data_IF_547825326481
#
_entry.id   IF_547825326481
#
_cell.length_a   1.000
_cell.length_b   1.000
_cell.length_c   1.000
_cell.angle_alpha   90.00
_cell.angle_beta   90.00
_cell.angle_gamma   90.00
#
_symmetry.space_group_name_H-M   'P 1'
#
loop_
_entity.id
_entity.type
_entity.pdbx_description
1 polymer ?
#
# COMPACT_ATOMS: atom_id res chain seq x y z
N UNK A 1 -21.00 -65.90 21.38
CA UNK A 1 -21.75 -65.44 22.35
C UNK A 1 -22.09 -64.00 21.81
N UNK A 2 -22.79 -63.76 20.89
CA UNK A 2 -24.12 -62.75 21.02
C UNK A 2 -24.16 -61.62 22.00
N UNK A 3 -24.60 -60.32 21.44
CA UNK A 3 -24.93 -59.03 21.54
C UNK A 3 -25.69 -59.07 22.71
N UNK A 4 -25.67 -57.68 23.24
CA UNK A 4 -26.92 -56.23 22.86
C UNK A 4 -26.32 -55.66 23.85
N UNK A 5 -26.14 -54.40 23.26
CA UNK A 5 -26.90 -53.45 23.05
C UNK A 5 -27.82 -52.83 24.15
N UNK A 6 -27.43 -51.51 24.96
CA UNK A 6 -28.34 -50.45 25.42
C UNK A 6 -29.23 -49.78 24.49
N UNK A 7 -30.49 -49.32 24.22
CA UNK A 7 -31.23 -48.46 23.64
C UNK A 7 -31.38 -47.38 24.96
N UNK A 8 -31.76 -46.27 24.74
CA UNK A 8 -32.89 -45.40 25.15
C UNK A 8 -34.29 -45.57 25.12
N UNK A 9 -35.20 -44.70 25.78
CA UNK A 9 -36.03 -44.86 25.11
C UNK A 9 -36.53 -43.28 25.70
N UNK A 10 -37.28 -42.49 24.55
CA UNK A 10 -38.07 -41.34 24.33
C UNK A 10 -39.26 -41.44 25.45
N UNK A 11 -39.97 -40.22 26.11
CA UNK A 11 -40.93 -39.50 25.21
C UNK A 11 -41.88 -38.64 26.50
N UNK A 12 -41.68 -37.34 25.97
CA UNK A 12 -42.56 -35.84 26.33
C UNK A 12 -44.03 -36.61 26.40
N UNK A 13 -44.83 -35.90 27.04
CA UNK A 13 -45.98 -34.80 26.53
C UNK A 13 -46.27 -33.44 27.29
N UNK A 14 -45.99 -32.21 26.42
CA UNK A 14 -47.27 -31.31 26.28
C UNK A 14 -47.28 -30.39 27.24
N UNK A 15 -47.02 -29.08 27.10
CA UNK A 15 -48.16 -27.83 27.90
C UNK A 15 -47.63 -26.21 26.77
N UNK A 16 -48.65 -26.47 25.51
CA UNK A 16 -48.73 -25.36 24.95
C UNK A 16 -49.04 -24.29 26.10
N UNK A 17 -48.51 -22.58 25.47
CA UNK A 17 -49.12 -21.38 25.05
C UNK A 17 -48.80 -20.25 23.98
N UNK A 18 -49.13 -20.63 22.81
CA UNK A 18 -48.97 -19.30 21.98
C UNK A 18 -49.55 -18.38 21.81
N UNK A 19 -49.07 -17.06 21.63
CA UNK A 19 -50.05 -15.97 20.73
C UNK A 19 -49.49 -14.65 21.43
N UNK A 20 -48.64 -13.83 20.20
CA UNK A 20 -49.65 -13.91 19.00
C UNK A 20 -48.45 -12.90 18.11
N UNK A 21 -48.68 -13.03 16.47
CA UNK A 21 -47.92 -12.00 15.58
C UNK A 21 -49.12 -10.82 15.28
N UNK A 22 -48.17 -9.72 14.97
CA UNK A 22 -48.90 -8.55 14.31
C UNK A 22 -47.69 -7.75 13.61
N UNK A 23 -47.65 -7.92 12.40
CA UNK A 23 -46.97 -7.13 11.32
C UNK A 23 -48.62 -7.01 10.66
N UNK A 24 -48.85 -5.91 9.72
CA UNK A 24 -48.23 -5.18 8.91
C UNK A 24 -48.99 -4.05 8.87
N UNK A 25 -47.73 -2.58 8.35
CA UNK A 25 -48.53 -1.90 7.88
C UNK A 25 -47.35 -1.55 6.87
N UNK A 26 -48.06 -1.14 5.65
CA UNK A 26 -47.54 -0.56 4.44
C UNK A 26 -47.87 0.39 4.23
N UNK A 27 -46.60 1.75 4.21
CA UNK A 27 -47.63 3.11 3.80
C UNK A 27 -46.71 3.37 2.50
N UNK A 28 -46.91 4.41 1.72
CA UNK A 28 -46.54 4.34 0.39
C UNK A 28 -45.75 5.85 0.34
N UNK A 29 -44.79 5.49 -0.66
CA UNK A 29 -44.86 6.67 -1.79
C UNK A 29 -44.55 7.99 -1.66
N UNK A 30 -44.23 9.05 -2.09
CA UNK A 30 -45.00 9.90 -1.70
C UNK A 30 -43.40 11.29 -2.25
N UNK A 31 -43.45 11.25 -3.98
CA UNK A 31 -42.87 11.99 -4.70
C UNK A 31 -44.09 13.00 -4.57
N UNK A 32 -43.02 14.43 -4.14
CA UNK A 32 -43.90 16.05 -4.60
C UNK A 32 -43.20 16.50 -5.85
N UNK A 33 -43.76 15.73 -6.99
CA UNK A 33 -43.67 16.70 -8.02
C UNK A 33 -44.34 18.12 -8.23
N UNK A 34 -44.11 19.09 -8.05
CA UNK A 34 -44.48 20.31 -8.09
C UNK A 34 -44.30 21.25 -9.73
N UNK A 35 -45.59 20.98 -10.40
CA UNK A 35 -45.26 21.40 -11.38
C UNK A 35 -46.54 22.11 -11.84
N UNK A 36 -46.64 23.68 -11.97
CA UNK A 36 -47.45 24.83 -12.52
C UNK A 36 -47.17 25.55 -13.07
N UNK A 37 -47.10 25.88 -14.20
CA UNK A 37 -47.78 27.22 -15.08
C UNK A 37 -47.57 28.19 -14.96
N UNK A 38 -46.81 29.36 -15.73
CA UNK A 38 -47.26 29.47 -17.50
C UNK A 38 -48.37 30.22 -17.17
N UNK A 39 -47.90 31.59 -17.78
CA UNK A 39 -48.97 32.71 -18.40
C UNK A 39 -48.37 33.61 -17.56
N UNK A 40 -47.92 34.71 -18.62
CA UNK A 40 -47.72 34.94 -20.50
C UNK A 40 -48.84 36.29 -20.01
N UNK A 41 -47.85 37.42 -20.80
CA UNK A 41 -48.74 38.44 -20.73
C UNK A 41 -47.22 39.78 -20.67
N UNK A 42 -46.47 40.03 -21.43
CA UNK A 42 -46.89 40.32 -23.11
C UNK A 42 -46.42 41.49 -23.86
N UNK A 43 -45.54 42.19 -24.59
CA UNK A 43 -45.37 43.36 -25.20
C UNK A 43 -43.80 44.15 -24.80
N UNK A 44 -43.32 44.81 -25.71
CA UNK A 44 -42.97 44.46 -27.16
C UNK A 44 -40.91 45.22 -27.52
N UNK A 45 -40.74 43.80 -28.28
CA UNK A 45 -39.86 44.48 -29.61
C UNK A 45 -39.18 46.14 -29.81
N UNK A 46 -38.05 45.63 -29.68
CA UNK A 46 -36.80 46.52 -30.30
C UNK A 46 -35.80 45.83 -31.41
N UNK A 47 -35.60 46.02 -32.54
CA UNK A 47 -34.58 45.31 -32.98
C UNK A 47 -33.31 45.40 -33.34
N UNK A 48 -32.52 44.36 -33.54
CA UNK A 48 -31.33 44.52 -33.60
C UNK A 48 -30.31 45.18 -34.52
N UNK A 49 -29.09 45.50 -34.66
CA UNK A 49 -28.08 44.74 -35.49
C UNK A 49 -26.97 44.73 -34.78
N UNK A 50 -26.52 43.22 -34.81
CA UNK A 50 -25.01 42.95 -34.73
C UNK A 50 -23.80 44.12 -35.81
N UNK A 51 -22.77 43.93 -34.83
CA UNK A 51 -21.30 44.02 -35.47
C UNK A 51 -20.14 43.17 -35.31
N UNK A 52 -19.69 42.47 -35.97
CA UNK A 52 -18.77 41.56 -36.11
C UNK A 52 -17.97 42.31 -35.55
N UNK A 53 -16.90 42.05 -34.54
CA UNK A 53 -15.75 42.54 -34.80
C UNK A 53 -14.45 41.11 -34.30
N UNK A 54 -14.00 41.23 -35.39
CA UNK A 54 -12.75 40.28 -34.70
C UNK A 54 -11.50 41.19 -34.13
N UNK A 55 -11.34 40.39 -33.22
CA UNK A 55 -10.21 40.40 -31.94
C UNK A 55 -8.47 39.90 -33.04
N UNK A 56 -7.98 40.69 -33.48
CA UNK A 56 -6.66 40.29 -34.00
C UNK A 56 -5.75 40.04 -32.88
N UNK A 57 -5.65 38.54 -33.20
CA UNK A 57 -4.59 38.30 -32.24
C UNK A 57 -2.99 38.98 -32.60
N UNK A 58 -2.68 39.71 -31.54
CA UNK A 58 -1.22 40.62 -31.96
C UNK A 58 -0.08 38.81 -31.61
N UNK A 59 0.34 38.73 -32.73
CA UNK A 59 1.54 37.47 -32.63
C UNK A 59 2.60 38.11 -32.56
N UNK A 60 3.78 38.21 -31.60
CA UNK A 60 5.02 38.97 -32.02
C UNK A 60 6.07 38.46 -33.30
N UNK A 61 6.27 39.59 -33.39
CA UNK A 61 7.22 39.40 -35.28
C UNK A 61 8.37 38.48 -34.82
N UNK A 62 8.71 37.78 -35.66
CA UNK A 62 9.78 37.21 -35.87
C UNK A 62 10.67 37.82 -36.20
N UNK A 63 12.17 37.75 -35.03
CA UNK A 63 13.28 38.78 -35.34
C UNK A 63 13.92 37.57 -36.36
N UNK A 64 14.51 38.05 -37.62
CA UNK A 64 15.06 37.26 -38.52
C UNK A 64 16.77 37.02 -37.69
N UNK A 65 17.14 35.90 -37.78
CA UNK A 65 18.04 35.60 -37.28
C UNK A 65 18.98 35.72 -38.35
N UNK A 66 20.24 36.76 -38.37
CA UNK A 66 21.16 36.91 -39.48
C UNK A 66 22.22 35.32 -39.56
N UNK A 67 22.83 35.33 -40.08
CA UNK A 67 23.05 34.02 -40.89
C UNK A 67 24.43 33.62 -39.74
N UNK A 68 24.26 32.62 -38.72
CA UNK A 68 25.02 32.21 -38.10
C UNK A 68 26.48 31.68 -38.27
N UNK A 69 27.49 31.84 -37.44
CA UNK A 69 28.61 31.18 -37.81
C UNK A 69 28.87 29.73 -37.79
N UNK A 70 29.33 29.29 -38.63
CA UNK A 70 29.16 27.58 -38.43
C UNK A 70 30.28 27.65 -36.78
N UNK A 71 29.37 26.23 -36.02
CA UNK A 71 29.82 25.35 -34.69
C UNK A 71 31.13 25.29 -34.89
N UNK A 72 31.89 25.39 -33.84
CA UNK A 72 33.65 25.49 -33.74
C UNK A 72 33.73 23.74 -34.00
N UNK A 73 34.44 22.91 -34.94
CA UNK A 73 34.63 21.56 -34.90
C UNK A 73 35.19 21.46 -33.75
N UNK A 74 34.14 19.94 -32.94
CA UNK A 74 34.76 19.26 -32.27
C UNK A 74 35.69 18.44 -32.39
N UNK A 75 36.82 19.17 -31.75
CA UNK A 75 37.89 18.34 -31.34
C UNK A 75 37.68 16.29 -30.90
N UNK A 76 38.23 15.59 -31.83
CA UNK A 76 37.83 14.65 -31.43
C UNK A 76 38.92 13.63 -30.10
N UNK A 77 38.12 14.07 -28.80
CA UNK A 77 39.41 13.40 -28.04
C UNK A 77 39.70 12.28 -28.06
N UNK A 78 41.28 12.10 -27.85
CA UNK A 78 42.11 10.87 -27.73
C UNK A 78 41.29 9.45 -26.96
N UNK A 79 41.40 8.07 -27.51
CA UNK A 79 40.96 7.27 -26.84
C UNK A 79 41.33 7.19 -25.58
N UNK A 80 40.55 6.56 -24.30
CA UNK A 80 41.54 6.21 -23.42
C UNK A 80 42.41 5.23 -23.58
N UNK A 81 43.25 5.22 -22.25
CA UNK A 81 44.15 4.37 -22.24
C UNK A 81 43.77 2.87 -21.89
N UNK A 82 44.53 2.11 -22.15
CA UNK A 82 44.10 0.77 -21.80
C UNK A 82 44.00 0.30 -20.30
N UNK A 83 42.91 -0.41 -19.38
CA UNK A 83 43.13 -0.38 -18.09
C UNK A 83 44.29 -1.24 -17.89
N UNK A 84 44.57 -0.82 -16.69
CA UNK A 84 45.91 -1.32 -15.90
C UNK A 84 45.47 -2.83 -15.87
N UNK A 85 46.72 -4.17 -16.13
CA UNK A 85 46.26 -5.21 -15.70
C UNK A 85 46.27 -5.65 -14.14
N UNK A 86 45.03 -6.30 -14.32
CA UNK A 86 44.26 -6.61 -13.02
C UNK A 86 45.04 -7.81 -11.94
N UNK A 87 45.02 -7.16 -10.69
CA UNK A 87 45.91 -8.08 -9.80
C UNK A 87 45.77 -9.41 -9.66
N UNK A 88 46.58 -10.13 -10.06
CA UNK A 88 46.28 -11.68 -9.90
C UNK A 88 45.54 -12.29 -8.85
N UNK A 89 44.53 -12.64 -8.78
CA UNK A 89 43.07 -13.46 -8.02
C UNK A 89 44.25 -13.95 -6.86
N UNK A 90 44.66 -14.04 -5.17
CA UNK A 90 45.31 -15.38 -4.62
C UNK A 90 44.11 -16.36 -5.15
N UNK A 91 44.77 -17.43 -5.63
CA UNK A 91 44.52 -18.99 -5.65
C UNK A 91 44.02 -19.86 -4.50
N UNK A 92 43.90 -19.46 -3.44
CA UNK A 92 43.54 -20.04 -2.61
C UNK A 92 42.18 -21.14 -3.07
N UNK A 93 42.89 -22.51 -2.90
CA UNK A 93 42.13 -23.11 -3.10
C UNK A 93 41.71 -23.51 -2.04
N UNK A 94 39.91 -23.13 -2.15
CA UNK A 94 39.06 -23.91 -1.39
C UNK A 94 38.76 -24.78 -1.16
N UNK A 95 39.57 -25.95 0.30
CA UNK A 95 38.74 -27.16 0.33
C UNK A 95 37.75 -27.27 0.43
N UNK A 96 36.84 -27.84 -1.04
CA UNK A 96 35.69 -28.71 -0.97
C UNK A 96 35.10 -29.33 0.30
N UNK A 97 34.60 -28.40 1.03
CA UNK A 97 33.69 -29.01 2.40
C UNK A 97 32.75 -29.70 2.46
N UNK A 98 33.59 -30.94 3.11
CA UNK A 98 32.55 -32.36 3.04
C UNK A 98 31.18 -32.00 4.08
N UNK A 99 30.17 -32.07 3.75
CA UNK A 99 28.71 -31.78 4.32
C UNK A 99 28.36 -33.06 4.77
N UNK A 100 28.77 -34.49 4.65
CA UNK A 100 28.21 -35.92 5.18
C UNK A 100 26.57 -35.34 4.63
N UNK A 101 25.67 -35.88 5.97
CA UNK A 101 24.24 -36.35 6.18
C UNK A 101 23.63 -34.52 5.69
N UNK A 102 24.47 -33.78 6.00
CA UNK A 102 23.89 -32.20 5.44
C UNK A 102 24.01 -32.20 4.64
N UNK A 103 24.15 -32.70 3.43
CA UNK A 103 24.13 -32.75 2.27
C UNK A 103 22.62 -33.58 1.61
N UNK A 104 22.44 -34.73 2.30
CA UNK A 104 21.44 -35.25 2.34
C UNK A 104 19.78 -34.82 2.20
N UNK A 105 19.98 -34.02 3.89
CA UNK A 105 19.24 -33.12 4.14
C UNK A 105 18.72 -32.16 3.47
N UNK A 106 20.18 -31.32 2.73
CA UNK A 106 19.62 -29.98 1.49
C UNK A 106 19.25 -30.83 1.10
N UNK A 107 19.26 -31.55 0.12
CA UNK A 107 18.79 -31.79 -1.27
C UNK A 107 17.25 -32.14 -1.38
N UNK A 108 17.16 -32.70 -0.08
CA UNK A 108 15.99 -33.48 0.21
C UNK A 108 15.05 -32.19 1.07
N UNK A 109 15.13 -31.22 1.52
CA UNK A 109 15.09 -29.72 1.54
C UNK A 109 14.18 -29.08 0.40
N UNK A 110 14.99 -29.00 -0.90
CA UNK A 110 15.37 -28.25 -2.26
C UNK A 110 14.07 -29.12 -2.81
N UNK A 111 14.15 -30.13 -2.51
CA UNK A 111 13.31 -31.40 -3.36
C UNK A 111 11.49 -31.04 -2.83
N UNK A 112 11.25 -31.20 -1.65
CA UNK A 112 10.24 -30.89 -0.86
C UNK A 112 10.07 -29.46 -1.07
N UNK A 113 10.71 -28.61 -1.22
CA UNK A 113 10.05 -26.82 -1.46
C UNK A 113 10.39 -26.65 -2.69
N UNK A 114 10.50 -27.17 -3.65
CA UNK A 114 10.47 -27.29 -4.96
C UNK A 114 11.95 -25.93 -5.67
N UNK A 115 12.67 -26.15 -5.03
CA UNK A 115 13.38 -24.84 -4.79
C UNK A 115 14.47 -25.12 -5.30
N UNK A 116 15.72 -24.03 -6.28
CA UNK A 116 17.00 -24.01 -6.54
C UNK A 116 18.14 -23.90 -5.31
N UNK A 117 19.56 -24.18 -5.08
CA UNK A 117 20.10 -24.23 -4.25
C UNK A 117 19.87 -23.03 -3.53
N UNK A 118 20.31 -21.82 -4.25
CA UNK A 118 19.96 -19.99 -4.18
C UNK A 118 18.41 -19.92 -3.20
N UNK A 119 17.42 -20.39 -3.98
CA UNK A 119 15.96 -20.48 -3.42
C UNK A 119 15.87 -20.80 -1.99
N UNK A 120 16.48 -22.06 -2.15
CA UNK A 120 17.06 -22.54 -0.56
C UNK A 120 17.85 -22.02 0.13
N UNK A 121 18.83 -21.57 -0.02
CA UNK A 121 19.94 -21.01 0.59
C UNK A 121 18.96 -19.33 1.18
N UNK A 122 18.48 -18.60 0.29
CA UNK A 122 17.65 -17.39 0.58
C UNK A 122 16.42 -17.84 1.37
N UNK A 123 15.85 -18.32 1.07
CA UNK A 123 14.71 -19.02 2.39
C UNK A 123 15.17 -18.96 3.86
N UNK A 124 16.36 -20.16 3.95
CA UNK A 124 16.92 -20.27 4.67
C UNK A 124 17.43 -18.87 5.28
N UNK A 125 18.34 -18.27 4.89
CA UNK A 125 18.08 -16.65 5.33
C UNK A 125 17.73 -16.01 6.02
N UNK A 126 16.10 -15.85 5.12
CA UNK A 126 15.33 -15.13 5.37
C UNK A 126 14.54 -15.72 6.54
N UNK A 127 14.18 -16.96 6.94
CA UNK A 127 13.55 -17.58 8.28
C UNK A 127 14.67 -16.94 9.17
N UNK A 128 15.83 -17.61 9.45
CA UNK A 128 16.40 -17.04 10.51
C UNK A 128 16.99 -15.35 10.43
N UNK A 129 16.99 -14.57 9.58
CA UNK A 129 16.75 -13.31 10.06
C UNK A 129 14.98 -12.87 9.89
N UNK A 130 14.22 -13.37 9.92
CA UNK A 130 13.28 -13.04 9.93
C UNK A 130 11.86 -13.80 10.75
N UNK A 131 12.87 -14.23 11.65
CA UNK A 131 11.91 -15.51 12.66
C UNK A 131 10.55 -15.46 13.28
N UNK A 132 9.31 -15.75 12.71
CA UNK A 132 8.14 -15.33 13.47
C UNK A 132 7.71 -14.27 12.33
N UNK A 133 8.19 -14.22 10.79
CA UNK A 133 7.38 -13.52 10.43
C UNK A 133 7.25 -14.15 8.97
N UNK A 134 6.10 -13.34 8.39
CA UNK A 134 5.70 -13.86 7.22
C UNK A 134 5.79 -12.48 5.88
N UNK A 135 6.36 -12.99 4.73
CA UNK A 135 6.42 -12.12 3.91
C UNK A 135 5.14 -11.47 2.97
N UNK A 136 4.68 -10.63 3.53
CA UNK A 136 3.28 -9.84 2.65
C UNK A 136 4.03 -8.96 1.13
N UNK A 137 2.62 -9.24 0.59
CA UNK A 137 3.10 -8.41 -0.69
C UNK A 137 1.88 -7.54 -0.73
N UNK A 138 1.66 -6.53 -1.37
CA UNK A 138 0.90 -5.28 -1.67
C UNK A 138 0.97 -4.11 -2.55
N UNK A 139 0.38 -3.52 -2.21
CA UNK A 139 0.57 -2.18 -3.31
C UNK A 139 -0.79 -1.51 -3.22
N UNK A 140 -0.91 -0.31 -4.50
CA UNK A 140 -1.56 0.75 -4.48
C UNK A 140 -3.08 0.10 -5.55
N UNK A 141 -3.68 0.84 -5.04
CA UNK A 141 -5.18 0.05 -6.47
C UNK A 141 -4.75 -0.27 -7.84
N UNK A 142 -4.59 0.76 -8.48
CA UNK A 142 -4.28 0.54 -9.41
C UNK A 142 -2.83 -0.39 -10.21
N UNK A 143 -2.18 -0.88 -9.02
CA UNK A 143 -1.58 -1.88 -9.21
C UNK A 143 0.43 -1.20 -9.49
N UNK A 144 0.50 0.07 -10.25
CA UNK A 144 1.75 1.04 -10.44
C UNK A 144 2.27 0.97 -9.25
N UNK A 145 2.06 0.81 -8.17
CA UNK A 145 2.63 0.68 -6.65
C UNK A 145 2.89 -0.56 -6.13
N UNK A 146 4.33 -1.31 -5.86
CA UNK A 146 3.80 -2.84 -5.18
C UNK A 146 5.29 -2.77 -4.73
N UNK A 147 4.91 -3.67 -3.49
CA UNK A 147 5.87 -3.97 -2.19
C UNK A 147 5.93 -5.03 -1.72
N UNK A 148 7.10 -5.72 -0.71
CA UNK A 148 6.62 -6.49 -0.19
C UNK A 148 7.64 -6.27 0.94
N UNK A 149 7.01 -6.89 1.90
CA UNK A 149 7.20 -6.61 3.21
C UNK A 149 6.59 -7.62 4.54
N UNK A 150 8.08 -7.93 5.63
CA UNK A 150 8.20 -9.01 6.40
C UNK A 150 7.61 -8.63 7.73
N UNK A 151 6.60 -9.43 7.87
CA UNK A 151 5.59 -9.10 9.20
C UNK A 151 4.84 -10.20 9.80
N UNK A 152 4.92 -9.97 11.15
CA UNK A 152 3.99 -11.12 11.47
C UNK A 152 2.77 -11.55 10.94
N UNK A 153 2.27 -13.13 10.80
CA UNK A 153 0.69 -12.63 10.03
C UNK A 153 -0.52 -12.32 11.03
N UNK A 154 -0.61 -12.24 12.49
CA UNK A 154 -1.01 -11.93 13.20
C UNK A 154 -1.31 -10.03 13.28
N UNK A 155 -1.83 -8.91 12.48
CA UNK A 155 -1.25 -8.11 12.59
C UNK A 155 -1.99 -7.04 13.68
N UNK A 156 -0.59 -5.92 14.22
CA UNK A 156 -0.94 -5.13 15.27
C UNK A 156 -1.49 -4.30 14.01
N UNK A 157 -2.37 -3.22 14.37
CA UNK A 157 -2.70 -2.08 13.55
C UNK A 157 -2.53 -0.54 15.00
N UNK A 158 -2.39 0.29 14.43
CA UNK A 158 -2.81 1.72 14.75
C UNK A 158 -4.15 2.01 14.24
N UNK A 159 -4.93 2.74 14.49
CA UNK A 159 -5.86 4.01 14.25
C UNK A 159 -6.05 4.94 14.93
N UNK A 160 -5.44 6.18 14.16
CA UNK A 160 -4.87 7.55 14.51
C UNK A 160 -5.99 8.50 14.33
N UNK A 161 -6.55 9.08 15.35
CA UNK A 161 -8.02 9.54 15.25
C UNK A 161 -6.88 11.51 14.60
N UNK A 162 -6.21 11.69 14.65
CA UNK A 162 -5.83 12.79 14.18
C UNK A 162 -6.24 13.45 12.30
N UNK A 163 -6.34 14.40 12.44
CA UNK A 163 -7.21 15.45 11.45
C UNK A 163 -6.82 14.87 9.93
N UNK A 164 -5.49 14.62 9.69
CA UNK A 164 -4.72 13.78 8.22
C UNK A 164 -5.67 12.21 8.52
N UNK A 165 -5.22 11.73 9.31
CA UNK A 165 -5.26 10.09 9.58
C UNK A 165 -6.77 9.69 9.37
N UNK A 166 -7.94 10.52 10.22
CA UNK A 166 -9.51 10.54 9.85
C UNK A 166 -9.67 10.82 8.36
N UNK A 167 -9.37 11.64 8.20
CA UNK A 167 -9.55 11.86 6.81
C UNK A 167 -9.15 11.20 6.17
N UNK A 168 -7.96 10.42 5.97
CA UNK A 168 -7.46 9.33 5.03
C UNK A 168 -7.84 7.73 5.78
N UNK A 169 -8.62 7.57 6.95
CA UNK A 169 -8.93 6.59 7.18
C UNK A 169 -7.59 5.27 7.30
N UNK A 170 -6.28 6.17 7.58
CA UNK A 170 -5.22 5.72 7.65
C UNK A 170 -4.76 4.74 9.05
N UNK A 171 -5.37 3.66 8.93
CA UNK A 171 -4.86 2.53 9.83
C UNK A 171 -3.69 1.71 9.13
N UNK A 172 -2.89 1.77 10.38
CA UNK A 172 -1.35 1.27 9.84
C UNK A 172 -0.58 0.54 10.67
N UNK A 173 -0.03 -0.58 10.38
CA UNK A 173 1.21 -1.30 11.26
C UNK A 173 2.54 -1.04 10.79
N UNK A 174 3.30 -0.96 11.97
CA UNK A 174 4.41 -0.06 11.77
C UNK A 174 5.75 -1.49 11.59
N UNK A 175 7.00 -1.07 10.33
CA UNK A 175 7.77 -2.42 10.10
C UNK A 175 8.94 -0.95 9.93
N UNK A 176 10.19 -1.82 10.55
CA UNK A 176 11.42 -1.32 10.30
C UNK A 176 11.75 -0.88 8.48
N UNK A 177 12.62 -0.39 8.10
CA UNK A 177 12.93 0.01 6.45
C UNK A 177 13.77 -1.02 6.26
N UNK A 178 14.36 -1.78 6.56
CA UNK A 178 15.17 -3.30 6.56
C UNK A 178 14.31 -4.22 6.31
N UNK A 179 13.13 -3.95 6.99
CA UNK A 179 12.09 -5.44 6.27
C UNK A 179 10.96 -4.62 5.39
N UNK A 180 11.52 -3.85 4.68
CA UNK A 180 10.46 -3.38 3.34
C UNK A 180 11.07 -3.36 2.70
N UNK A 181 10.62 -3.42 1.43
CA UNK A 181 11.48 -3.09 -0.20
C UNK A 181 9.93 -2.80 -1.09
N UNK A 182 10.14 -1.97 -1.77
CA UNK A 182 9.42 -1.22 -3.19
C UNK A 182 9.84 -2.24 -4.12
N UNK A 183 8.75 -2.71 -4.49
CA UNK A 183 8.88 -3.42 -5.88
C UNK A 183 8.92 -2.81 -7.19
N UNK A 184 7.99 -1.64 -7.08
CA UNK A 184 7.64 -1.47 -8.45
C UNK A 184 7.19 0.01 -7.71
N UNK A 185 7.23 0.80 -8.77
CA UNK A 185 6.89 2.27 -9.06
C UNK A 185 7.29 3.41 -8.23
N UNK A 186 8.47 3.54 -8.17
CA UNK A 186 8.82 4.63 -7.61
C UNK A 186 8.53 6.05 -7.98
N UNK A 187 8.55 6.21 -9.61
CA UNK A 187 8.18 7.50 -10.23
C UNK A 187 6.93 7.41 -10.06
N UNK A 188 5.79 6.48 -9.63
CA UNK A 188 4.63 6.57 -9.48
C UNK A 188 4.16 7.19 -8.02
N UNK A 189 4.81 7.33 -7.47
CA UNK A 189 4.99 7.93 -6.03
C UNK A 189 5.24 9.45 -6.01
N UNK A 190 3.71 10.07 -4.94
CA UNK A 190 3.96 11.47 -4.35
C UNK A 190 4.07 11.79 -2.86
N UNK A 191 4.52 12.24 -2.45
CA UNK A 191 4.70 12.54 -0.98
C UNK A 191 4.10 14.15 -0.83
N UNK A 192 3.23 14.22 0.65
CA UNK A 192 2.80 14.91 1.22
C UNK A 192 3.37 15.34 2.75
N UNK A 193 3.91 16.80 3.05
CA UNK A 193 4.13 16.89 4.47
C UNK A 193 3.62 18.04 4.73
N UNK A 194 3.52 17.92 6.09
CA UNK A 194 2.96 19.23 6.74
C UNK A 194 3.34 19.02 8.33
N UNK A 195 2.72 20.69 9.12
CA UNK A 195 3.70 20.57 10.79
C UNK A 195 4.54 20.30 10.89
N UNK A 196 5.27 19.12 11.38
CA UNK A 196 6.94 19.27 11.49
C UNK A 196 7.84 18.64 10.48
N UNK A 197 6.37 18.34 9.09
CA UNK A 197 7.60 17.87 8.51
C UNK A 197 8.19 16.52 8.41
N UNK A 198 8.24 15.70 9.57
CA UNK A 198 8.59 14.73 9.59
C UNK A 198 8.03 13.16 9.43
N UNK A 199 6.28 13.21 9.32
CA UNK A 199 5.79 12.34 8.64
C UNK A 199 5.69 12.83 7.09
N UNK A 200 5.88 11.79 6.50
CA UNK A 200 5.93 11.33 5.14
C UNK A 200 4.31 10.71 4.42
N UNK A 201 3.76 12.10 4.01
CA UNK A 201 2.50 10.60 3.78
C UNK A 201 2.66 10.75 2.00
N UNK A 202 3.26 9.27 1.87
CA UNK A 202 3.46 8.91 0.39
C UNK A 202 2.48 8.24 -0.27
N UNK A 203 1.68 8.57 -1.30
CA UNK A 203 0.82 7.44 -1.93
C UNK A 203 1.10 7.91 -3.42
N UNK A 204 0.05 6.73 -4.23
CA UNK A 204 -0.01 6.86 -5.39
C UNK A 204 -0.40 7.72 -6.16
N UNK A 205 0.66 8.49 -7.13
CA UNK A 205 -0.05 10.00 -8.22
C UNK A 205 -1.36 9.53 -8.90
N UNK A 206 -1.35 8.78 -9.19
CA UNK A 206 -2.34 7.52 -10.65
C UNK A 206 -3.54 7.17 -9.92
N UNK A 207 -4.17 6.91 -8.87
CA UNK A 207 -5.18 6.25 -8.15
C UNK A 207 -5.25 6.85 -6.76
N UNK A 208 -4.76 7.66 -6.03
CA UNK A 208 -4.52 8.24 -4.72
C UNK A 208 -4.11 7.56 -3.54
N UNK A 209 -4.41 6.05 -3.55
CA UNK A 209 -4.26 5.39 -2.45
C UNK A 209 -2.63 5.69 -1.57
N UNK A 210 -2.78 6.00 -0.24
CA UNK A 210 -1.69 5.55 0.58
C UNK A 210 -1.43 4.11 0.96
N UNK A 211 -0.36 3.08 0.10
CA UNK A 211 -0.47 2.23 0.46
C UNK A 211 0.52 1.96 1.63
N UNK A 212 1.73 2.87 1.80
CA UNK A 212 2.49 2.70 2.74
C UNK A 212 2.75 4.15 3.17
N UNK A 213 3.74 4.51 4.01
CA UNK A 213 4.04 6.01 4.65
C UNK A 213 5.17 5.94 5.22
N UNK A 214 5.84 7.20 5.48
CA UNK A 214 6.69 7.37 6.82
C UNK A 214 6.10 8.15 8.09
N UNK A 215 5.52 7.42 8.89
CA UNK A 215 4.98 7.95 10.24
C UNK A 215 6.13 8.75 10.94
N UNK A 216 5.38 9.47 11.52
CA UNK A 216 5.99 10.77 12.59
C UNK A 216 6.85 9.98 13.98
N UNK A 217 6.13 9.01 14.20
CA UNK A 217 6.27 8.19 15.18
C UNK A 217 7.72 7.47 15.36
N UNK A 218 8.14 7.34 13.79
CA UNK A 218 9.30 6.43 13.08
C UNK A 218 9.51 6.31 12.23
N UNK A 219 10.51 7.35 11.99
CA UNK A 219 11.05 8.18 11.06
C UNK A 219 11.56 7.08 10.46
N UNK A 220 12.89 5.76 11.01
CA UNK A 220 13.23 4.56 10.40
C UNK A 220 12.60 3.80 9.58
N UNK A 221 11.42 3.73 9.98
CA UNK A 221 10.45 2.71 9.19
C UNK A 221 9.35 3.21 8.10
N UNK A 222 8.43 2.14 7.88
CA UNK A 222 7.18 2.29 7.43
C UNK A 222 6.01 1.78 8.16
N UNK A 223 4.77 2.89 8.09
CA UNK A 223 3.48 2.56 8.39
C UNK A 223 3.05 1.71 6.91
N UNK A 224 2.21 0.15 7.18
CA UNK A 224 1.63 -0.24 6.18
C UNK A 224 0.55 -0.56 5.88
N UNK A 225 -0.41 0.16 5.60
CA UNK A 225 -1.92 -0.15 5.14
C UNK A 225 -2.12 -1.23 5.31
N UNK A 226 -3.22 -1.96 5.96
CA UNK A 226 -3.10 -3.39 5.85
C UNK A 226 -4.22 -3.84 5.02
N UNK A 227 -4.92 -2.97 4.19
CA UNK A 227 -6.32 -3.07 3.47
C UNK A 227 -5.66 -2.61 2.03
N UNK A 228 -4.29 -2.68 1.98
CA UNK A 228 -3.25 -2.39 0.57
C UNK A 228 -2.33 -3.96 0.56
N UNK A 229 -2.18 -4.90 1.75
CA UNK A 229 -1.83 -5.92 1.53
C UNK A 229 -2.68 -6.74 0.81
N UNK A 230 -2.10 -7.79 -0.28
CA UNK A 230 -2.55 -8.91 -1.20
C UNK A 230 -3.18 -10.46 -0.17
N UNK A 231 -4.32 -11.13 -0.35
CA UNK A 231 -4.46 -11.86 0.32
C UNK A 231 -3.93 -12.91 0.57
N UNK A 232 -4.24 -13.71 1.53
CA UNK A 232 -3.53 -14.77 1.31
C UNK A 232 -2.42 -15.33 2.79
N UNK A 233 -1.93 -14.03 3.12
CA UNK A 233 -0.47 -14.26 4.52
C UNK A 233 -1.25 -13.51 5.52
N UNK A 234 -2.71 -12.96 5.82
CA UNK A 234 -2.79 -12.25 7.17
C UNK A 234 -3.90 -12.95 7.80
N UNK A 235 -3.58 -13.56 9.09
CA UNK A 235 -4.18 -14.60 9.91
C UNK A 235 -5.42 -13.62 10.73
N UNK A 236 -4.89 -12.41 11.38
CA UNK A 236 -6.02 -11.96 12.32
C UNK A 236 -5.37 -10.99 11.71
N UNK A 237 -6.02 -9.52 12.71
CA UNK A 237 -5.55 -8.14 12.71
C UNK A 237 -6.60 -7.45 14.09
N UNK A 238 -5.54 -7.52 15.42
CA UNK A 238 -5.64 -6.13 16.65
C UNK A 238 -5.75 -4.67 15.75
N UNK A 239 -6.68 -3.98 16.38
CA UNK A 239 -6.64 -2.76 16.02
C UNK A 239 -6.62 -1.59 17.36
N UNK A 240 -5.34 -1.02 17.61
CA UNK A 240 -5.37 -0.18 19.07
C UNK A 240 -5.69 1.41 18.50
N UNK A 241 -6.30 2.15 19.46
CA UNK A 241 -6.95 3.18 19.08
C UNK A 241 -5.43 4.21 19.77
N UNK A 242 -5.24 5.43 18.64
CA UNK A 242 -3.56 6.02 18.79
C UNK A 242 -4.95 7.69 19.07
N UNK A 243 -4.29 8.37 20.38
CA UNK A 243 -5.09 9.49 20.01
C UNK A 243 -3.96 10.63 19.48
N UNK A 244 -3.82 10.55 18.17
CA UNK A 244 -2.99 11.72 17.63
C UNK A 244 -3.40 13.45 17.60
N UNK A 245 -5.24 14.02 17.94
CA UNK A 245 -5.23 14.90 18.57
C UNK A 245 -4.03 15.42 19.90
N UNK A 246 -4.13 14.88 20.60
CA UNK A 246 -2.92 14.67 22.02
C UNK A 246 -1.38 14.56 21.24
N UNK A 247 -1.19 14.08 20.29
CA UNK A 247 0.15 13.45 20.30
C UNK A 247 1.26 13.20 20.94
N UNK A 248 1.31 14.40 21.59
CA UNK A 248 2.90 14.81 22.51
C UNK A 248 2.75 13.92 23.82
N UNK A 249 1.07 14.08 24.36
CA UNK A 249 0.84 13.58 25.53
C UNK A 249 0.49 11.34 25.22
N UNK A 250 0.17 11.69 24.45
CA UNK A 250 -0.12 9.92 23.67
C UNK A 250 1.64 9.14 23.21
N UNK A 251 2.31 9.72 22.72
CA UNK A 251 3.27 9.68 22.62
C UNK A 251 4.57 9.03 23.63
N UNK A 252 4.13 10.13 25.25
CA UNK A 252 4.63 9.75 26.28
C UNK A 252 4.38 8.63 27.05
N UNK A 253 2.73 8.51 26.81
CA UNK A 253 2.20 7.19 27.75
C UNK A 253 1.78 6.12 26.86
N UNK A 254 2.40 6.08 25.73
CA UNK A 254 2.62 4.49 25.05
C UNK A 254 4.03 4.32 24.88
N UNK A 255 4.02 2.71 25.48
CA UNK A 255 5.06 2.08 25.87
C UNK A 255 5.97 1.54 24.70
N UNK A 256 4.85 0.84 23.56
CA UNK A 256 5.61 0.45 22.42
C UNK A 256 5.99 0.74 21.18
N UNK A 257 4.87 1.49 20.50
CA UNK A 257 4.74 2.42 19.29
C UNK A 257 6.62 3.17 18.90
N UNK A 258 7.01 3.60 19.81
CA UNK A 258 8.67 4.33 19.54
C UNK A 258 9.25 3.33 18.92
N UNK A 259 9.49 1.96 19.43
CA UNK A 259 9.97 1.07 19.45
C UNK A 259 10.26 0.16 18.16
N UNK A 260 8.75 0.45 17.72
CA UNK A 260 8.58 -0.79 16.11
C UNK A 260 9.09 -0.55 14.95
N UNK A 261 10.49 0.92 14.54
CA UNK A 261 11.11 0.39 13.32
C UNK A 261 12.46 0.58 14.05
N UNK A 262 12.73 -0.13 15.20
CA UNK A 262 14.04 -0.61 15.33
C UNK A 262 14.08 -1.43 15.34
N UNK A 263 15.13 -1.88 15.01
CA UNK A 263 15.75 -3.66 15.03
C UNK A 263 15.92 -4.58 16.27
#
# INVERSE_FOLDING_TARGET
>A
MRRAKSAAPAANPRGQKRSGAAAPATNTSRTRRSASQAGGGDQAVAKQPSPKRRLRSSLPRAQEAGPGEPPPELALLPPPPPPPPTPATPTSSVSTLDLGEQRERWELFQKRQRLTSEGAAKLLLDTFEYQGLVKHTGGCHCGAVRFEVWAPADLHIFDCNCSICKKKQNRHFIVPASRFKLLKGAENITTYTFNTHKAQHTFCKRCGVQSFYTPRSNPGGFGIAPHCLDEGTVRSVVTEEFNGNDWEKAMKEHKTIKNMSKE
#
